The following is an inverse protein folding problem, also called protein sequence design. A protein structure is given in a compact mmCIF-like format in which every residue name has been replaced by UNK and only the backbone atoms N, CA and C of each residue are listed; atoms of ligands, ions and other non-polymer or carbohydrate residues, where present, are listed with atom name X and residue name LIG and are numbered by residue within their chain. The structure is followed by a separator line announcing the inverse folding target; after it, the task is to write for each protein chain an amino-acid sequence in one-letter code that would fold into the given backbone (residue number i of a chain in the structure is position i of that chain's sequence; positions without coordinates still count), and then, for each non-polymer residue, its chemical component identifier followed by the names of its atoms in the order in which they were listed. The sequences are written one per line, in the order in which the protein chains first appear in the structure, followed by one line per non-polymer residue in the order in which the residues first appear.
data_IF_420306790680
#
_entry.id   IF_420306790680
#
_cell.length_a   1.000
_cell.length_b   1.000
_cell.length_c   1.000
_cell.angle_alpha   90.00
_cell.angle_beta   90.00
_cell.angle_gamma   90.00
#
_symmetry.space_group_name_H-M   'P 1'
#
loop_
_entity.id
_entity.type
_entity.pdbx_description
1 polymer ?
#
# COMPACT_ATOMS: atom_id res chain seq x y z
N UNK A 1 -67.70 11.13 10.71
CA UNK A 1 -66.84 11.87 10.89
C UNK A 1 -65.65 10.98 10.92
N UNK A 2 -64.55 10.12 10.79
CA UNK A 2 -63.57 9.24 10.80
C UNK A 2 -62.33 9.42 11.02
N UNK A 3 -61.98 9.50 12.64
CA UNK A 3 -60.72 9.94 12.81
C UNK A 3 -59.81 9.01 12.62
N UNK A 4 -58.90 9.99 11.75
CA UNK A 4 -57.29 9.77 11.61
C UNK A 4 -56.73 8.47 12.12
N UNK A 5 -57.03 7.43 11.38
CA UNK A 5 -55.48 6.22 11.96
C UNK A 5 -54.25 6.96 11.82
N UNK A 6 -53.59 7.29 12.39
CA UNK A 6 -52.35 7.33 11.96
C UNK A 6 -50.92 6.23 12.25
N UNK A 7 -50.49 6.08 11.37
CA UNK A 7 -49.82 4.81 11.14
C UNK A 7 -48.24 5.08 11.24
N UNK A 8 -47.66 5.18 12.62
CA UNK A 8 -46.25 5.08 12.90
C UNK A 8 -45.18 4.46 11.98
N UNK A 9 -44.71 4.86 10.92
CA UNK A 9 -43.24 3.86 10.43
C UNK A 9 -42.20 4.17 11.30
N UNK A 10 -41.31 3.07 11.30
CA UNK A 10 -40.02 2.77 12.16
C UNK A 10 -39.19 3.50 11.53
N UNK A 11 -38.78 4.58 11.20
CA UNK A 11 -37.45 5.40 10.41
C UNK A 11 -36.38 3.92 10.59
N UNK A 12 -35.78 3.24 9.81
CA UNK A 12 -34.98 2.70 10.09
C UNK A 12 -33.58 3.21 9.66
N UNK A 13 -32.82 3.10 10.58
CA UNK A 13 -31.36 3.61 11.14
C UNK A 13 -30.87 3.24 9.55
N UNK A 14 -30.43 4.62 9.08
CA UNK A 14 -29.57 4.41 7.79
C UNK A 14 -28.06 3.57 8.74
N UNK A 15 -27.84 2.39 8.38
CA UNK A 15 -26.51 2.06 8.83
C UNK A 15 -25.65 2.71 7.62
N UNK A 16 -24.49 3.58 8.33
CA UNK A 16 -24.16 4.63 6.97
C UNK A 16 -22.62 3.13 6.59
N UNK A 17 -22.99 2.70 5.32
CA UNK A 17 -22.09 2.02 4.80
C UNK A 17 -20.85 2.56 4.34
N UNK A 18 -19.68 2.08 5.41
CA UNK A 18 -18.51 2.80 5.06
C UNK A 18 -17.42 2.67 3.95
N UNK A 19 -18.02 3.75 2.83
CA UNK A 19 -17.21 3.65 1.71
C UNK A 19 -15.25 3.15 2.12
N UNK A 20 -15.28 1.72 2.14
CA UNK A 20 -14.01 1.15 1.76
C UNK A 20 -12.97 1.83 0.14
N UNK A 21 -12.53 2.99 0.33
CA UNK A 21 -11.48 3.00 -0.77
C UNK A 21 -10.58 2.05 -1.14
N UNK A 22 -10.87 1.55 -2.61
CA UNK A 22 -10.34 0.41 -2.99
C UNK A 22 -8.82 1.05 -3.91
N UNK A 23 -8.07 1.54 -3.10
CA UNK A 23 -6.56 1.74 -4.26
C UNK A 23 -6.15 0.63 -4.98
N UNK A 24 -6.27 0.89 -6.24
CA UNK A 24 -5.82 -0.18 -7.09
C UNK A 24 -3.67 0.27 -7.06
N UNK A 25 -3.18 -0.67 -6.73
CA UNK A 25 -1.84 -0.26 -6.76
C UNK A 25 -1.58 -0.03 -8.77
N UNK A 26 -1.38 0.60 -9.06
CA UNK A 26 -0.82 1.18 -10.31
C UNK A 26 0.59 0.52 -10.67
N UNK A 27 0.51 -0.20 -12.00
CA UNK A 27 1.62 -0.65 -12.39
C UNK A 27 2.83 0.50 -12.56
N UNK A 28 3.76 -0.01 -11.99
CA UNK A 28 5.23 1.06 -12.15
C UNK A 28 5.32 1.24 -13.64
N UNK A 29 5.34 3.11 -13.72
CA UNK A 29 5.65 3.66 -14.88
C UNK A 29 7.05 3.24 -14.94
N UNK A 30 7.88 3.35 -16.23
CA UNK A 30 8.94 3.01 -16.92
C UNK A 30 9.54 3.82 -17.11
N UNK A 31 10.53 4.31 -15.84
CA UNK A 31 11.06 5.98 -15.68
C UNK A 31 12.66 5.98 -15.63
N UNK A 32 12.90 6.75 -16.72
CA UNK A 32 14.24 7.12 -16.72
C UNK A 32 15.64 7.80 -15.88
N UNK A 33 16.41 7.15 -15.79
CA UNK A 33 17.43 7.50 -14.15
C UNK A 33 17.56 9.16 -14.12
N UNK A 34 17.78 9.31 -15.97
CA UNK A 34 18.30 11.02 -15.89
C UNK A 34 17.89 11.14 -17.65
N UNK A 35 18.06 12.59 -17.66
CA UNK A 35 17.95 13.03 -18.79
C UNK A 35 18.86 13.24 -19.71
N UNK A 36 20.28 12.08 -19.47
CA UNK A 36 21.51 11.88 -20.19
C UNK A 36 21.75 10.44 -20.01
N UNK A 37 20.69 9.64 -19.67
CA UNK A 37 20.66 8.62 -19.85
C UNK A 37 19.47 7.81 -20.26
N UNK A 38 18.78 8.19 -21.37
CA UNK A 38 17.12 7.52 -21.81
C UNK A 38 17.13 5.86 -21.58
N UNK A 39 18.08 5.56 -21.51
CA UNK A 39 18.25 3.58 -22.02
C UNK A 39 18.52 3.46 -20.22
N UNK A 40 18.52 3.94 -19.39
CA UNK A 40 18.70 3.13 -18.12
C UNK A 40 17.38 3.33 -17.41
N UNK A 41 16.52 2.92 -16.66
CA UNK A 41 15.71 2.68 -15.79
C UNK A 41 15.55 2.59 -14.48
N UNK A 42 14.89 3.23 -13.64
CA UNK A 42 14.43 2.36 -12.30
C UNK A 42 13.51 1.20 -12.66
N UNK A 43 14.52 0.42 -11.77
CA UNK A 43 13.02 -0.49 -11.21
C UNK A 43 12.81 -0.81 -9.93
N UNK A 44 11.32 -0.29 -9.87
CA UNK A 44 10.75 -0.29 -8.52
C UNK A 44 10.20 -1.13 -8.05
N UNK A 45 9.85 -2.26 -9.19
CA UNK A 45 9.39 -4.09 -8.89
C UNK A 45 10.17 -4.83 -7.88
N UNK A 46 11.53 -4.52 -8.34
CA UNK A 46 12.24 -5.26 -7.91
C UNK A 46 12.88 -4.99 -6.57
N UNK A 47 13.21 -3.60 -6.83
CA UNK A 47 12.84 -2.87 -5.17
C UNK A 47 11.60 -3.42 -3.80
N UNK A 48 10.89 -3.14 -4.09
CA UNK A 48 9.42 -3.41 -3.83
C UNK A 48 9.31 -5.01 -3.36
N UNK A 49 9.42 -6.01 -4.30
CA UNK A 49 10.13 -7.21 -4.09
C UNK A 49 10.86 -7.70 -2.69
N UNK A 50 12.08 -7.06 -3.23
CA UNK A 50 13.18 -7.08 -2.04
C UNK A 50 12.77 -6.72 -0.46
N UNK A 51 11.93 -5.66 -0.36
CA UNK A 51 11.69 -4.74 1.02
C UNK A 51 10.43 -5.61 1.35
N UNK A 52 9.70 -6.16 0.76
CA UNK A 52 8.24 -7.17 1.14
C UNK A 52 9.19 -8.36 2.03
N UNK A 53 10.00 -8.90 1.18
CA UNK A 53 11.01 -10.39 2.06
C UNK A 53 11.78 -9.52 2.96
N UNK A 54 12.33 -8.60 3.34
CA UNK A 54 13.20 -7.61 4.17
C UNK A 54 12.08 -7.82 5.24
N UNK A 55 10.58 -6.93 5.14
CA UNK A 55 9.79 -6.78 6.46
C UNK A 55 9.38 -8.46 6.67
N UNK A 56 8.89 -8.92 5.81
CA UNK A 56 8.35 -10.62 6.02
C UNK A 56 9.57 -11.10 7.19
N UNK A 57 11.04 -10.95 7.15
CA UNK A 57 12.03 -11.24 8.58
C UNK A 57 12.13 -10.75 9.50
N UNK A 58 11.92 -9.46 9.68
CA UNK A 58 12.36 -8.38 10.68
C UNK A 58 10.84 -8.12 11.70
N UNK A 59 9.84 -8.44 10.78
CA UNK A 59 8.23 -8.37 11.27
C UNK A 59 7.89 -7.24 12.10
N UNK A 60 8.62 -6.11 11.61
CA UNK A 60 8.85 -5.06 12.14
C UNK A 60 8.66 -3.40 10.87
N UNK A 61 7.90 -2.43 11.30
CA UNK A 61 8.08 -1.39 10.52
C UNK A 61 9.22 -0.92 10.24
N UNK A 62 9.43 -0.93 8.87
CA UNK A 62 10.57 -0.18 8.48
C UNK A 62 10.73 1.54 8.11
N UNK A 63 11.91 2.11 8.65
CA UNK A 63 11.86 3.50 8.30
C UNK A 63 12.39 3.81 6.90
N UNK A 64 12.45 5.31 7.07
CA UNK A 64 12.91 5.20 5.32
C UNK A 64 14.43 5.16 4.67
N UNK A 65 14.98 5.62 5.94
CA UNK A 65 16.83 4.99 5.57
C UNK A 65 16.47 3.15 4.94
N UNK A 66 16.01 2.80 6.47
CA UNK A 66 16.10 1.24 6.34
C UNK A 66 15.80 0.78 4.87
N UNK A 67 14.75 1.49 4.11
CA UNK A 67 13.57 1.01 3.27
C UNK A 67 15.17 1.35 1.96
N UNK A 68 15.57 2.65 1.97
CA UNK A 68 16.48 2.55 1.14
C UNK A 68 18.29 1.64 1.06
N UNK A 69 18.32 1.67 2.38
CA UNK A 69 19.56 0.28 2.59
C UNK A 69 19.45 -0.82 1.89
N UNK A 70 18.00 -1.64 2.54
CA UNK A 70 17.81 -2.68 2.52
C UNK A 70 17.18 -2.84 0.70
N UNK A 71 16.57 -2.10 0.07
CA UNK A 71 16.05 -1.92 -1.19
C UNK A 71 17.28 -2.23 -2.14
N UNK A 72 18.28 -1.72 -1.88
CA UNK A 72 19.63 -2.11 -2.82
C UNK A 72 20.49 -3.22 -1.92
N UNK A 73 20.23 -4.02 -1.40
CA UNK A 73 20.42 -5.42 -0.69
C UNK A 73 20.47 -6.29 -1.93
N UNK A 74 21.90 -7.16 -2.45
CA UNK A 74 22.08 -8.26 -3.54
C UNK A 74 21.23 -9.21 -2.70
N UNK A 75 21.60 -10.10 -1.35
CA UNK A 75 20.91 -11.14 -1.28
C UNK A 75 20.05 -10.88 0.13
N UNK A 76 18.55 -10.52 -0.17
CA UNK A 76 17.66 -10.02 1.26
C UNK A 76 17.50 -10.97 1.90
N UNK A 77 17.70 -12.42 1.34
CA UNK A 77 17.02 -13.51 2.51
C UNK A 77 18.05 -14.28 3.47
N UNK A 78 20.12 -13.74 3.21
CA UNK A 78 20.19 -14.70 3.62
C UNK A 78 21.25 -13.39 4.83
N UNK A 79 20.75 -12.34 4.96
CA UNK A 79 21.68 -11.36 5.22
C UNK A 79 20.90 -11.25 6.88
N UNK A 80 21.76 -11.10 7.75
CA UNK A 80 21.70 -10.50 9.24
C UNK A 80 21.62 -9.06 9.33
N UNK A 81 20.29 -9.16 9.76
CA UNK A 81 20.07 -7.10 9.69
C UNK A 81 20.17 -7.19 11.17
N UNK A 82 20.86 -6.53 11.74
CA UNK A 82 21.21 -5.60 13.24
C UNK A 82 20.94 -4.33 12.78
N UNK A 83 20.75 -3.82 14.33
CA UNK A 83 20.30 -2.32 14.40
C UNK A 83 20.95 -1.85 15.68
#
# INVERSE_FOLDING_TARGET
FANATQTILPLRRLCLTRTVYAATNEKTSKVSLSRFEPDKYIDYEKQASTLEVVKKRLNQPLTLSEKILYSHADDPKNQEFKR
#
